data_IF_935190518816
#
_entry.id   IF_935190518816
#
_cell.length_a   1.000
_cell.length_b   1.000
_cell.length_c   1.000
_cell.angle_alpha   90.00
_cell.angle_beta   90.00
_cell.angle_gamma   90.00
#
_symmetry.space_group_name_H-M   'P 1'
#
loop_
_entity.id
_entity.type
_entity.pdbx_description
1 polymer ?
#
# COMPACT_ATOMS: atom_id res chain seq x y z
N UNK A 1 -54.79 -12.48 4.81
CA UNK A 1 -53.70 -13.16 5.40
C UNK A 1 -52.55 -13.33 4.75
N UNK A 2 -52.83 -14.01 3.46
CA UNK A 2 -51.98 -14.31 2.35
C UNK A 2 -50.96 -13.24 1.95
N UNK A 3 -51.88 -11.72 1.86
CA UNK A 3 -51.46 -10.53 0.85
C UNK A 3 -50.45 -9.92 1.86
N UNK A 4 -50.77 -10.00 3.08
CA UNK A 4 -49.62 -9.58 4.41
C UNK A 4 -48.21 -10.14 4.13
N UNK A 5 -48.58 -11.24 4.39
CA UNK A 5 -46.69 -11.98 4.28
C UNK A 5 -46.50 -12.06 3.32
N UNK A 6 -46.87 -12.17 2.27
CA UNK A 6 -46.09 -11.93 0.72
C UNK A 6 -45.14 -10.41 0.82
N UNK A 7 -46.27 -9.37 1.31
CA UNK A 7 -45.63 -8.55 1.65
C UNK A 7 -44.06 -8.43 2.18
N UNK A 8 -43.83 -9.10 3.46
CA UNK A 8 -42.93 -9.24 4.31
C UNK A 8 -41.85 -9.85 3.56
N UNK A 9 -42.05 -10.44 3.45
CA UNK A 9 -40.62 -11.62 2.38
C UNK A 9 -40.36 -10.62 1.33
N UNK A 10 -41.52 -10.20 0.54
CA UNK A 10 -40.55 -9.49 -0.81
C UNK A 10 -40.06 -7.72 0.19
N UNK A 11 -40.37 -7.44 1.52
CA UNK A 11 -39.79 -6.62 1.97
C UNK A 11 -38.29 -6.48 2.31
N UNK A 12 -38.21 -8.10 2.41
CA UNK A 12 -36.83 -8.88 2.85
C UNK A 12 -35.90 -9.01 1.52
N UNK A 13 -36.30 -9.50 0.70
CA UNK A 13 -35.49 -9.90 -0.44
C UNK A 13 -34.94 -8.94 -1.64
N UNK A 14 -36.23 -7.81 -1.60
CA UNK A 14 -35.78 -6.60 -2.50
C UNK A 14 -34.50 -5.82 -2.27
N UNK A 15 -34.40 -5.55 -1.16
CA UNK A 15 -33.72 -4.66 -0.62
C UNK A 15 -32.13 -5.89 -1.04
N UNK A 16 -32.00 -7.10 -0.81
CA UNK A 16 -30.53 -8.01 -1.04
C UNK A 16 -30.49 -7.63 -2.11
N UNK A 17 -31.32 -7.94 -2.90
CA UNK A 17 -31.47 -7.85 -4.65
C UNK A 17 -30.92 -6.49 -5.41
N UNK A 18 -31.46 -5.33 -4.81
CA UNK A 18 -30.78 -4.18 -5.34
C UNK A 18 -28.98 -3.90 -4.46
N UNK A 19 -28.84 -4.57 -3.13
CA UNK A 19 -28.26 -4.41 -3.09
C UNK A 19 -26.59 -5.31 -3.80
N UNK A 20 -26.93 -6.36 -4.09
CA UNK A 20 -25.97 -7.51 -4.90
C UNK A 20 -26.17 -6.67 -6.38
N UNK A 21 -27.09 -5.73 -7.40
CA UNK A 21 -27.20 -5.08 -8.48
C UNK A 21 -26.21 -3.94 -8.43
N UNK A 22 -26.42 -3.42 -6.93
CA UNK A 22 -25.35 -2.55 -6.63
C UNK A 22 -23.83 -2.66 -6.44
N UNK A 23 -23.56 -3.75 -6.22
CA UNK A 23 -22.65 -4.56 -6.02
C UNK A 23 -21.75 -4.49 -7.18
N UNK A 24 -22.61 -5.40 -8.16
CA UNK A 24 -22.17 -5.89 -9.22
C UNK A 24 -21.99 -4.40 -10.37
N UNK A 25 -22.77 -3.39 -10.65
CA UNK A 25 -22.58 -2.42 -11.06
C UNK A 25 -21.19 -1.35 -10.55
N UNK A 26 -20.69 -1.40 -9.48
CA UNK A 26 -19.97 -1.23 -8.87
C UNK A 26 -18.46 -1.93 -8.86
N UNK A 27 -18.62 -2.89 -8.87
CA UNK A 27 -17.20 -4.00 -9.44
C UNK A 27 -17.31 -3.92 -10.87
N UNK A 28 -18.03 -4.08 -11.59
CA UNK A 28 -17.53 -3.51 -13.38
C UNK A 28 -17.39 -2.55 -13.87
N UNK A 29 -16.92 -0.91 -12.44
CA UNK A 29 -16.92 -0.10 -13.08
C UNK A 29 -15.60 -0.16 -12.35
N UNK A 30 -15.37 -0.57 -11.52
CA UNK A 30 -14.09 -0.28 -10.48
C UNK A 30 -13.05 -0.74 -10.93
N UNK A 31 -11.88 0.25 -12.18
CA UNK A 31 -10.85 0.20 -12.02
C UNK A 31 -9.69 -0.26 -11.39
N UNK A 32 -9.74 -0.02 -10.03
CA UNK A 32 -8.51 -0.20 -9.47
C UNK A 32 -8.31 -1.73 -8.92
N UNK A 33 -9.43 -2.97 -9.01
CA UNK A 33 -9.74 -4.34 -8.63
C UNK A 33 -8.98 -5.40 -10.35
N UNK A 34 -8.28 -6.09 -9.89
CA UNK A 34 -7.69 -6.60 -11.01
C UNK A 34 -8.53 -7.72 -11.59
N UNK A 35 -8.13 -7.95 -12.88
CA UNK A 35 -9.56 -8.93 -13.59
C UNK A 35 -9.74 -10.38 -13.08
N UNK A 36 -8.42 -11.10 -12.59
CA UNK A 36 -8.54 -12.34 -11.65
C UNK A 36 -9.72 -12.25 -10.57
N UNK A 37 -9.88 -11.00 -9.67
CA UNK A 37 -10.55 -10.62 -8.17
C UNK A 37 -11.76 -10.21 -8.59
N UNK A 38 -11.87 -9.35 -9.79
CA UNK A 38 -13.01 -9.13 -10.45
C UNK A 38 -13.93 -10.07 -10.68
N UNK A 39 -13.43 -11.25 -11.27
CA UNK A 39 -14.25 -12.64 -11.75
C UNK A 39 -14.71 -13.13 -10.89
N UNK A 40 -13.67 -13.12 -9.68
CA UNK A 40 -14.16 -14.12 -8.45
C UNK A 40 -15.21 -13.10 -7.68
N UNK A 41 -15.04 -11.73 -7.65
CA UNK A 41 -16.50 -11.11 -7.07
C UNK A 41 -17.96 -11.35 -7.55
N UNK A 42 -17.64 -11.67 -9.08
CA UNK A 42 -18.81 -11.41 -9.93
C UNK A 42 -19.25 -13.08 -9.59
N UNK A 43 -18.57 -13.50 -9.69
CA UNK A 43 -19.14 -15.66 -9.43
C UNK A 43 -19.79 -15.36 -8.01
N UNK A 44 -19.10 -14.88 -6.73
CA UNK A 44 -20.00 -14.60 -5.46
C UNK A 44 -21.35 -13.83 -5.65
N UNK A 45 -21.32 -12.65 -6.21
CA UNK A 45 -22.72 -12.09 -6.30
C UNK A 45 -23.65 -12.93 -7.31
N UNK A 46 -23.08 -13.33 -8.26
CA UNK A 46 -23.92 -15.25 -8.88
C UNK A 46 -24.72 -16.01 -7.86
N UNK A 47 -23.47 -16.37 -6.99
CA UNK A 47 -23.72 -17.61 -6.24
C UNK A 47 -24.61 -17.20 -5.14
N UNK A 48 -24.59 -15.77 -4.26
CA UNK A 48 -25.24 -15.31 -3.30
C UNK A 48 -27.02 -15.09 -4.02
N UNK A 49 -27.28 -14.33 -5.42
CA UNK A 49 -28.07 -13.98 -6.22
C UNK A 49 -28.86 -15.06 -6.18
N UNK A 50 -28.38 -16.40 -6.81
CA UNK A 50 -29.36 -17.59 -6.99
C UNK A 50 -29.59 -17.67 -5.64
N UNK A 51 -28.85 -17.86 -4.35
CA UNK A 51 -29.37 -18.29 -3.28
C UNK A 51 -30.99 -17.59 -3.03
N UNK A 52 -30.43 -15.98 -3.13
CA UNK A 52 -31.60 -14.99 -3.17
C UNK A 52 -32.81 -15.22 -3.78
N UNK A 53 -32.74 -16.00 -5.24
CA UNK A 53 -34.15 -16.13 -5.62
C UNK A 53 -33.97 -18.29 -5.28
N UNK A 54 -33.56 -18.48 -4.76
CA UNK A 54 -33.74 -19.98 -4.27
C UNK A 54 -34.96 -19.44 -3.40
N UNK A 55 -34.25 -19.38 -2.06
CA UNK A 55 -35.01 -18.62 -0.94
C UNK A 55 -36.50 -18.03 -1.43
N UNK A 56 -37.03 -16.94 -2.24
CA UNK A 56 -37.81 -16.66 -2.91
C UNK A 56 -38.84 -17.81 -3.01
N UNK A 57 -38.05 -19.02 -4.05
CA UNK A 57 -38.94 -19.98 -4.75
C UNK A 57 -39.09 -20.53 -3.63
N UNK A 58 -38.36 -20.92 -2.72
CA UNK A 58 -38.68 -22.31 -1.59
C UNK A 58 -39.45 -21.45 -0.60
N UNK A 59 -39.82 -20.33 -0.20
CA UNK A 59 -41.08 -19.35 -0.03
C UNK A 59 -42.60 -19.63 -0.19
N UNK A 60 -42.23 -19.39 -1.81
CA UNK A 60 -43.79 -19.66 -2.58
C UNK A 60 -44.13 -20.99 -2.47
N UNK A 61 -42.91 -22.19 -2.46
CA UNK A 61 -43.20 -23.47 -2.76
C UNK A 61 -44.08 -24.10 -1.39
N UNK A 62 -43.84 -23.22 -0.30
CA UNK A 62 -43.98 -23.26 1.34
C UNK A 62 -45.76 -23.02 0.97
N UNK A 63 -45.91 -22.11 0.62
CA UNK A 63 -47.63 -21.96 0.76
C UNK A 63 -48.73 -22.62 0.84
N UNK A 64 -48.49 -23.37 -0.55
CA UNK A 64 -49.77 -24.43 -1.05
C UNK A 64 -49.43 -25.57 0.43
N UNK A 65 -50.52 -26.17 0.77
CA UNK A 65 -50.93 -26.77 1.78
C UNK A 65 -50.69 -28.37 1.59
N UNK A 66 -50.23 -28.62 0.47
CA UNK A 66 -49.70 -29.64 -0.21
C UNK A 66 -48.16 -29.62 -0.57
N UNK A 67 -47.50 -30.89 -0.43
CA UNK A 67 -45.85 -30.90 -0.70
C UNK A 67 -46.02 -30.84 -2.13
N UNK A 68 -44.61 -30.40 -2.94
CA UNK A 68 -44.67 -30.14 -4.29
C UNK A 68 -43.00 -31.05 -3.72
N UNK A 69 -42.89 -32.08 -5.07
CA UNK A 69 -41.52 -32.36 -5.23
C UNK A 69 -40.22 -31.41 -5.27
N UNK A 70 -40.60 -30.07 -6.28
CA UNK A 70 -40.25 -29.27 -6.34
C UNK A 70 -39.68 -28.47 -5.14
N UNK A 71 -39.83 -28.82 -4.17
CA UNK A 71 -40.14 -28.10 -2.92
C UNK A 71 -38.42 -28.67 -2.59
N UNK A 72 -38.34 -29.68 -2.09
CA UNK A 72 -37.29 -30.74 -1.53
C UNK A 72 -35.52 -30.29 -2.76
N UNK A 73 -36.45 -30.11 -4.10
CA UNK A 73 -35.15 -29.84 -5.20
C UNK A 73 -34.49 -28.22 -4.70
N UNK A 74 -35.26 -27.51 -4.69
CA UNK A 74 -35.13 -26.25 -4.25
C UNK A 74 -34.26 -26.24 -2.52
N UNK A 75 -34.80 -26.91 -1.72
CA UNK A 75 -33.84 -26.78 -0.69
C UNK A 75 -32.86 -27.49 -0.57
N UNK A 76 -32.69 -28.88 -1.50
CA UNK A 76 -31.26 -29.43 -1.79
C UNK A 76 -30.24 -28.51 -2.05
N UNK A 77 -30.69 -27.51 -3.39
CA UNK A 77 -30.05 -26.53 -4.16
C UNK A 77 -29.66 -25.67 -2.92
N UNK A 78 -30.01 -24.76 -2.15
CA UNK A 78 -29.99 -24.04 -1.26
C UNK A 78 -28.97 -24.02 -0.06
N UNK A 79 -29.19 -25.85 0.43
CA UNK A 79 -27.87 -26.21 1.68
C UNK A 79 -26.89 -26.55 0.74
N UNK A 80 -27.07 -26.93 -0.44
CA UNK A 80 -25.46 -27.26 -1.29
C UNK A 80 -24.76 -26.01 -1.59
N UNK A 81 -25.45 -24.83 -1.89
CA UNK A 81 -24.63 -23.92 -2.78
C UNK A 81 -24.24 -23.00 -1.82
N UNK A 82 -24.52 -22.92 -0.26
CA UNK A 82 -24.04 -22.04 0.43
C UNK A 82 -22.79 -22.87 1.05
N UNK A 83 -22.26 -23.47 0.98
CA UNK A 83 -20.52 -23.86 1.88
C UNK A 83 -19.68 -23.74 0.35
N UNK A 84 -20.73 -23.52 -1.18
CA UNK A 84 -19.89 -23.52 -2.25
C UNK A 84 -19.29 -21.76 -2.30
N UNK A 85 -20.31 -21.00 -1.56
CA UNK A 85 -20.05 -19.68 -1.79
C UNK A 85 -18.98 -19.25 -0.81
N UNK A 86 -18.85 -19.95 0.38
CA UNK A 86 -17.62 -19.63 1.40
C UNK A 86 -16.29 -20.05 1.03
N UNK A 87 -16.46 -21.19 -0.04
CA UNK A 87 -15.06 -21.83 -0.61
C UNK A 87 -14.40 -20.37 -1.57
N UNK A 88 -15.69 -20.44 -2.07
CA UNK A 88 -15.61 -18.86 -3.29
C UNK A 88 -14.79 -17.89 -2.66
N UNK A 89 -15.28 -17.41 -1.38
CA UNK A 89 -14.88 -16.62 -0.77
C UNK A 89 -13.25 -16.64 -0.35
N UNK A 90 -12.92 -17.54 0.02
CA UNK A 90 -11.51 -18.49 0.55
C UNK A 90 -10.40 -17.89 -0.63
N UNK A 91 -10.86 -17.82 -1.89
CA UNK A 91 -9.93 -17.61 -3.45
C UNK A 91 -9.93 -16.29 -3.26
N UNK A 92 -10.46 -15.42 -2.76
CA UNK A 92 -10.43 -14.09 -2.50
C UNK A 92 -9.14 -13.93 -1.65
N UNK A 93 -9.29 -14.28 -0.45
CA UNK A 93 -8.10 -14.21 0.76
C UNK A 93 -7.04 -14.61 0.75
N UNK A 94 -6.65 -16.04 -0.23
CA UNK A 94 -5.62 -17.20 -0.52
C UNK A 94 -4.85 -17.72 -1.44
N UNK A 95 -4.17 -18.10 -1.89
CA UNK A 95 -3.82 -18.78 -2.50
C UNK A 95 -4.28 -20.43 -2.11
N UNK A 96 -4.54 -20.86 -3.51
CA UNK A 96 -4.69 -22.62 -3.57
C UNK A 96 -3.97 -23.48 -3.10
N UNK A 97 -3.95 -23.90 -1.65
CA UNK A 97 -3.32 -24.09 -1.17
C UNK A 97 -4.30 -25.78 -1.04
N UNK A 98 -3.34 -26.77 -0.15
CA UNK A 98 -3.84 -28.24 0.17
C UNK A 98 -5.17 -28.18 1.00
N UNK A 99 -5.08 -26.94 1.90
CA UNK A 99 -6.62 -27.18 2.70
C UNK A 99 -7.59 -26.62 1.75
N UNK A 100 -7.49 -25.72 0.84
CA UNK A 100 -8.17 -25.33 -0.06
C UNK A 100 -8.70 -26.83 -0.69
N UNK A 101 -8.18 -27.56 -1.13
CA UNK A 101 -8.87 -28.89 -1.50
C UNK A 101 -9.68 -29.41 -0.63
N UNK A 102 -9.37 -29.36 0.58
CA UNK A 102 -10.18 -30.19 1.13
C UNK A 102 -11.47 -29.46 2.09
N UNK A 103 -11.10 -28.10 1.91
CA UNK A 103 -12.18 -27.22 2.12
C UNK A 103 -13.88 -27.58 0.86
N UNK A 104 -12.99 -27.52 -0.39
CA UNK A 104 -13.82 -28.11 -1.81
C UNK A 104 -14.46 -29.06 -1.50
N UNK A 105 -13.49 -30.38 -0.90
CA UNK A 105 -13.84 -31.33 -1.36
C UNK A 105 -15.19 -31.73 0.14
N UNK A 106 -14.68 -31.00 1.29
CA UNK A 106 -16.13 -30.86 2.54
C UNK A 106 -17.72 -30.34 1.88
N UNK A 107 -17.54 -29.24 1.21
CA UNK A 107 -18.64 -28.50 0.42
C UNK A 107 -19.06 -29.94 -0.78
N UNK A 108 -18.32 -30.34 -1.68
CA UNK A 108 -18.90 -31.49 -2.63
C UNK A 108 -19.93 -32.40 -1.33
N UNK A 109 -19.08 -32.97 -0.56
CA UNK A 109 -19.28 -33.97 0.43
C UNK A 109 -20.85 -33.54 1.17
N UNK A 110 -20.98 -32.55 1.45
CA UNK A 110 -21.82 -31.50 1.85
C UNK A 110 -23.32 -31.71 0.59
N UNK A 111 -22.85 -31.29 -0.37
CA UNK A 111 -24.29 -31.20 -1.13
C UNK A 111 -24.39 -32.79 -2.05
N UNK A 112 -23.34 -34.28 -1.91
CA UNK A 112 -23.86 -35.11 -2.11
C UNK A 112 -24.75 -35.54 -0.75
N UNK A 113 -24.59 -35.12 0.18
CA UNK A 113 -24.98 -35.44 1.60
C UNK A 113 -26.84 -35.07 1.17
N UNK A 114 -26.68 -33.61 0.81
CA UNK A 114 -27.97 -33.19 1.00
C UNK A 114 -28.71 -33.95 -0.83
N UNK A 115 -28.14 -33.86 -1.28
CA UNK A 115 -28.65 -35.00 -3.02
C UNK A 115 -29.77 -36.16 -1.75
N UNK A 116 -29.67 -37.03 -0.71
CA UNK A 116 -29.94 -37.89 -0.36
C UNK A 116 -31.35 -37.75 -0.15
N UNK A 117 -31.64 -36.78 0.57
CA UNK A 117 -32.97 -36.19 0.74
C UNK A 117 -34.08 -36.78 -0.29
N UNK A 118 -33.81 -36.63 -1.83
CA UNK A 118 -34.63 -37.48 -2.68
C UNK A 118 -35.02 -39.29 -2.09
N UNK A 119 -34.33 -39.64 -1.47
CA UNK A 119 -34.81 -41.25 -1.29
C UNK A 119 -34.69 -41.46 0.06
N UNK A 120 -34.35 -40.24 1.17
CA UNK A 120 -34.44 -40.54 2.62
C UNK A 120 -34.45 -39.78 3.15
N UNK A 121 -34.97 -39.84 4.25
CA UNK A 121 -35.33 -38.96 5.42
C UNK A 121 -34.11 -38.22 6.42
N UNK A 122 -33.13 -38.48 6.14
CA UNK A 122 -31.59 -38.69 7.13
C UNK A 122 -31.45 -37.44 6.95
N UNK A 123 -31.35 -36.47 5.96
CA UNK A 123 -30.90 -34.95 6.59
C UNK A 123 -32.19 -33.92 6.44
N UNK A 124 -33.00 -34.31 6.02
CA UNK A 124 -34.64 -33.27 5.74
C UNK A 124 -35.60 -34.02 5.26
N UNK A 125 -36.76 -33.74 5.58
CA UNK A 125 -37.87 -34.32 4.67
C UNK A 125 -39.03 -33.40 4.84
N UNK A 126 -39.80 -33.40 3.50
CA UNK A 126 -40.98 -32.47 3.41
C UNK A 126 -42.02 -33.02 3.49
N UNK A 127 -42.58 -33.68 4.87
CA UNK A 127 -44.00 -33.67 5.02
C UNK A 127 -45.52 -33.49 4.46
N UNK A 128 -46.47 -34.57 4.19
CA UNK A 128 -47.64 -34.16 3.17
C UNK A 128 -48.32 -33.29 3.70
N UNK A 129 -48.47 -32.51 4.71
CA UNK A 129 -48.65 -31.21 5.07
C UNK A 129 -48.03 -30.04 4.61
N UNK A 130 -46.75 -30.27 4.12
CA UNK A 130 -45.37 -29.24 3.44
C UNK A 130 -45.13 -28.60 4.68
N UNK A 131 -44.73 -29.28 5.47
CA UNK A 131 -43.92 -28.58 6.76
C UNK A 131 -42.34 -29.54 6.60
N UNK A 132 -41.22 -28.55 6.75
CA UNK A 132 -39.94 -28.91 6.59
C UNK A 132 -39.81 -29.34 7.74
N UNK A 133 -39.10 -30.90 7.58
CA UNK A 133 -38.64 -31.45 8.85
C UNK A 133 -37.16 -31.69 8.78
N UNK A 134 -36.50 -31.45 9.97
CA UNK A 134 -34.80 -31.78 9.63
C UNK A 134 -35.30 -33.32 10.19
N UNK A 135 -33.76 -33.65 9.42
CA UNK A 135 -33.67 -35.42 9.97
C UNK A 135 -32.75 -35.47 10.49
N UNK A 136 -32.18 -36.50 11.34
CA UNK A 136 -31.36 -37.17 12.44
C UNK A 136 -30.12 -36.38 13.08
N UNK A 137 -29.94 -35.58 13.86
CA UNK A 137 -28.72 -35.46 14.61
C UNK A 137 -27.70 -36.33 14.42
N UNK A 138 -26.43 -36.06 13.80
CA UNK A 138 -25.83 -34.45 13.40
C UNK A 138 -26.17 -34.16 11.60
N UNK A 139 -26.76 -35.14 11.38
CA UNK A 139 -26.66 -35.00 9.44
C UNK A 139 -28.11 -33.73 8.86
N UNK A 140 -29.18 -33.72 9.84
CA UNK A 140 -29.84 -32.66 9.74
C UNK A 140 -29.99 -31.11 9.69
N UNK A 141 -28.26 -30.94 10.36
CA UNK A 141 -27.44 -29.99 10.87
C UNK A 141 -26.00 -29.87 9.66
N UNK A 142 -25.79 -30.80 9.14
CA UNK A 142 -25.16 -31.11 8.25
C UNK A 142 -24.34 -29.76 7.64
N UNK A 143 -25.20 -29.01 6.79
CA UNK A 143 -24.91 -27.39 6.03
C UNK A 143 -24.01 -26.63 6.90
N UNK A 144 -24.86 -26.45 7.95
CA UNK A 144 -24.12 -25.30 9.56
C UNK A 144 -23.07 -25.87 9.70
N UNK A 145 -22.97 -26.94 10.04
CA UNK A 145 -21.69 -27.94 10.49
C UNK A 145 -20.48 -27.41 9.65
N UNK A 146 -20.38 -27.60 8.30
CA UNK A 146 -19.57 -27.37 7.12
C UNK A 146 -19.36 -26.32 7.04
N UNK A 147 -20.38 -25.21 7.01
CA UNK A 147 -20.61 -24.02 6.99
C UNK A 147 -19.21 -22.80 8.22
N UNK A 148 -19.96 -23.74 9.01
CA UNK A 148 -18.87 -23.03 10.46
C UNK A 148 -17.31 -23.23 10.57
N UNK A 149 -17.28 -25.16 10.22
CA UNK A 149 -15.90 -25.26 9.69
C UNK A 149 -15.13 -24.39 8.59
N UNK A 150 -16.07 -24.05 7.50
CA UNK A 150 -15.16 -23.81 6.41
C UNK A 150 -15.34 -21.80 6.96
N UNK A 151 -16.21 -21.35 7.98
CA UNK A 151 -15.87 -20.06 8.09
C UNK A 151 -14.63 -19.75 9.09
N UNK A 152 -14.73 -21.14 9.98
CA UNK A 152 -13.20 -20.64 10.92
C UNK A 152 -11.81 -20.78 10.22
N UNK A 153 -11.90 -21.73 9.29
CA UNK A 153 -10.63 -21.89 8.50
C UNK A 153 -10.59 -20.66 7.49
N UNK A 154 -11.94 -19.84 7.14
CA UNK A 154 -11.57 -18.35 6.20
C UNK A 154 -11.03 -17.19 7.14
N UNK A 155 -11.37 -17.45 8.40
CA UNK A 155 -10.97 -15.86 9.76
C UNK A 155 -9.76 -16.72 9.81
N UNK A 156 -9.19 -17.79 9.95
CA UNK A 156 -8.06 -17.88 10.01
C UNK A 156 -6.95 -17.68 9.07
N UNK A 157 -7.41 -18.04 7.26
CA UNK A 157 -6.37 -17.23 6.41
C UNK A 157 -6.90 -15.82 6.96
N UNK A 158 -8.06 -14.95 6.61
CA UNK A 158 -8.17 -13.76 6.92
C UNK A 158 -7.73 -13.11 7.68
N UNK A 159 -6.93 -13.63 9.35
CA UNK A 159 -6.31 -13.18 10.14
C UNK A 159 -5.03 -13.56 9.72
N UNK A 160 -4.05 -14.66 9.19
CA UNK A 160 -3.05 -14.99 8.69
C UNK A 160 -2.30 -13.90 7.59
N UNK A 161 -3.35 -13.57 6.52
CA UNK A 161 -2.75 -12.85 5.54
C UNK A 161 -2.79 -11.19 6.36
N UNK A 162 -3.76 -11.12 6.76
CA UNK A 162 -3.33 -9.41 7.56
C UNK A 162 -2.56 -9.35 8.60
N UNK A 163 -2.23 -9.86 8.87
CA UNK A 163 -0.84 -9.88 10.11
C UNK A 163 0.30 -9.64 9.00
N UNK A 164 0.32 -9.88 7.83
CA UNK A 164 1.10 -9.67 6.67
C UNK A 164 1.38 -8.56 6.36
N UNK A 165 0.06 -8.01 6.73
CA UNK A 165 -0.30 -6.58 5.93
C UNK A 165 0.40 -5.81 6.22
N UNK A 166 -0.55 -5.71 7.40
CA UNK A 166 -0.73 -4.25 9.12
C UNK A 166 -2.32 -4.72 9.66
N UNK A 167 -1.90 -4.57 11.34
CA UNK A 167 -2.93 -4.41 11.85
C UNK A 167 -4.30 -4.00 12.08
N UNK A 168 -4.49 -3.00 11.44
CA UNK A 168 -5.73 -1.84 11.20
C UNK A 168 -6.56 -2.46 10.04
N UNK A 169 -6.01 -3.21 9.56
CA UNK A 169 -6.92 -3.73 8.38
C UNK A 169 -7.53 -5.01 8.32
N UNK A 170 -7.19 -5.98 9.40
CA UNK A 170 -7.73 -7.11 9.73
C UNK A 170 -8.76 -6.92 10.56
N UNK A 171 -9.41 -5.95 10.76
CA UNK A 171 -10.53 -5.66 11.57
C UNK A 171 -12.14 -5.68 10.83
N UNK A 172 -12.40 -5.64 9.27
CA UNK A 172 -12.55 -5.97 8.16
C UNK A 172 -13.32 -7.39 8.10
N UNK A 173 -12.07 -8.20 7.94
CA UNK A 173 -12.17 -9.77 8.07
C UNK A 173 -12.66 -10.46 9.19
N UNK A 174 -12.08 -10.17 10.16
CA UNK A 174 -12.92 -10.37 11.97
C UNK A 174 -14.14 -10.26 11.95
N UNK A 175 -14.96 -9.07 11.56
CA UNK A 175 -15.51 -8.12 11.67
C UNK A 175 -16.93 -9.45 10.68
N UNK A 176 -16.25 -9.31 9.59
CA UNK A 176 -17.31 -10.34 8.63
C UNK A 176 -17.40 -11.95 8.75
N UNK A 177 -16.41 -12.33 9.49
CA UNK A 177 -16.57 -13.54 10.51
C UNK A 177 -17.62 -13.53 11.22
N UNK A 178 -17.51 -12.86 12.25
CA UNK A 178 -18.43 -12.34 13.84
C UNK A 178 -19.83 -12.20 13.40
N UNK A 179 -20.51 -11.34 11.61
CA UNK A 179 -21.48 -11.22 11.36
C UNK A 179 -22.36 -12.66 10.66
N UNK A 180 -21.51 -13.54 10.03
CA UNK A 180 -21.75 -14.47 9.51
C UNK A 180 -22.30 -15.50 10.75
N UNK A 181 -21.44 -15.62 11.41
CA UNK A 181 -21.47 -16.55 13.08
C UNK A 181 -22.81 -15.94 13.93
N UNK A 182 -22.78 -14.86 13.67
CA UNK A 182 -24.25 -14.46 14.35
C UNK A 182 -25.67 -14.61 13.40
N UNK A 183 -25.34 -14.50 12.51
CA UNK A 183 -26.59 -15.22 11.39
C UNK A 183 -26.84 -16.30 11.78
N UNK A 184 -25.62 -17.31 11.59
CA UNK A 184 -26.21 -19.13 11.39
C UNK A 184 -26.67 -19.13 13.38
N UNK A 185 -26.29 -18.57 14.51
CA UNK A 185 -26.74 -18.45 15.60
C UNK A 185 -28.10 -18.23 15.41
N UNK A 186 -28.43 -17.15 15.09
CA UNK A 186 -29.89 -16.38 14.38
C UNK A 186 -30.58 -17.33 14.15
N UNK A 187 -30.35 -17.70 12.98
CA UNK A 187 -31.07 -18.70 12.02
C UNK A 187 -31.10 -20.38 13.07
N UNK A 188 -30.11 -20.61 13.90
CA UNK A 188 -29.97 -21.58 15.17
C UNK A 188 -31.32 -21.59 16.01
N UNK A 189 -31.54 -20.14 16.37
CA UNK A 189 -32.29 -19.89 17.26
C UNK A 189 -33.65 -19.26 17.03
N UNK A 190 -34.06 -19.48 16.05
CA UNK A 190 -35.56 -18.97 15.24
C UNK A 190 -35.94 -19.95 15.00
N UNK A 191 -37.54 -19.90 16.00
CA UNK A 191 -38.10 -21.37 16.10
C UNK A 191 -39.09 -21.23 14.16
N UNK A 192 -39.35 -20.17 14.17
CA UNK A 192 -40.48 -19.95 12.70
C UNK A 192 -38.85 -20.43 11.46
N UNK A 193 -40.14 -20.99 10.33
CA UNK A 193 -39.44 -21.27 9.01
C UNK A 193 -38.68 -19.87 8.49
N UNK A 194 -38.81 -19.31 8.90
CA UNK A 194 -37.94 -17.92 8.30
C UNK A 194 -36.72 -17.74 8.65
N UNK A 195 -35.97 -18.43 9.65
CA UNK A 195 -34.81 -19.10 9.72
C UNK A 195 -33.66 -18.89 8.48
N UNK A 196 -33.65 -19.26 7.58
CA UNK A 196 -32.68 -19.13 6.63
C UNK A 196 -32.50 -17.98 5.83
N UNK A 197 -33.59 -16.63 6.28
CA UNK A 197 -32.93 -15.27 5.98
C UNK A 197 -31.57 -14.68 6.79
N UNK A 198 -31.56 -15.33 7.75
CA UNK A 198 -30.09 -14.17 8.55
C UNK A 198 -28.96 -14.83 7.70
N UNK A 199 -29.06 -15.47 7.42
CA UNK A 199 -27.65 -16.23 6.52
C UNK A 199 -27.55 -15.90 5.57
N UNK A 200 -28.24 -15.35 4.94
CA UNK A 200 -28.19 -15.08 3.24
C UNK A 200 -27.67 -13.27 3.60
N UNK A 201 -28.58 -12.94 5.07
CA UNK A 201 -28.86 -11.24 4.83
C UNK A 201 -26.84 -11.31 5.61
N UNK A 202 -26.39 -11.98 6.01
CA UNK A 202 -24.93 -12.10 6.70
C UNK A 202 -24.44 -12.03 5.61
N UNK A 203 -23.89 -13.18 4.67
CA UNK A 203 -23.47 -13.19 3.66
C UNK A 203 -23.11 -12.34 2.15
N UNK A 204 -24.54 -11.67 2.22
CA UNK A 204 -24.73 -10.61 1.28
C UNK A 204 -23.93 -9.39 2.08
N UNK A 205 -23.71 -8.93 2.87
CA UNK A 205 -23.27 -7.95 3.88
C UNK A 205 -21.60 -8.35 3.87
N UNK A 206 -21.64 -9.59 4.00
CA UNK A 206 -19.79 -9.89 4.02
C UNK A 206 -19.24 -9.69 2.73
N UNK A 207 -20.23 -10.16 1.39
CA UNK A 207 -19.91 -9.69 0.29
C UNK A 207 -18.99 -8.34 -0.03
N UNK A 208 -20.12 -7.77 0.72
CA UNK A 208 -19.75 -5.82 0.40
C UNK A 208 -18.70 -5.94 1.06
N UNK A 209 -18.89 -5.62 2.30
CA UNK A 209 -17.31 -5.58 3.34
C UNK A 209 -16.04 -6.03 2.59
N UNK A 210 -16.42 -6.90 2.33
CA UNK A 210 -14.99 -8.21 1.16
C UNK A 210 -14.67 -7.71 -0.07
N UNK A 211 -15.75 -6.63 -0.38
CA UNK A 211 -15.19 -5.82 -1.87
C UNK A 211 -14.64 -4.48 -1.21
N UNK A 212 -15.33 -3.96 -0.24
CA UNK A 212 -14.65 -2.86 0.29
C UNK A 212 -13.20 -3.01 0.68
N UNK A 213 -12.78 -3.82 1.86
CA UNK A 213 -11.62 -4.65 1.66
C UNK A 213 -10.78 -4.35 0.57
N UNK A 214 -11.10 -4.94 0.18
CA UNK A 214 -10.05 -5.04 -1.08
C UNK A 214 -10.29 -4.36 -2.13
N UNK A 215 -10.81 -3.17 -2.55
CA UNK A 215 -11.07 -2.02 -3.15
C UNK A 215 -9.74 -1.03 -2.53
N UNK A 216 -9.84 -1.27 -0.99
CA UNK A 216 -8.94 -0.45 -0.32
C UNK A 216 -7.49 -1.22 -0.02
N UNK A 217 -7.54 -2.06 -0.37
CA UNK A 217 -6.35 -3.06 -0.73
C UNK A 217 -5.77 -2.70 -1.36
N UNK A 218 -6.07 -2.33 -3.03
CA UNK A 218 -5.74 -1.90 -4.22
C UNK A 218 -5.33 -0.74 -4.55
N UNK A 219 -6.35 0.03 -4.27
CA UNK A 219 -6.30 1.71 -3.57
C UNK A 219 -4.76 2.02 -3.54
N UNK A 220 -4.88 1.29 -2.22
CA UNK A 220 -3.40 2.17 -1.06
C UNK A 220 -1.58 1.35 -1.91
N UNK A 221 -2.40 0.24 -2.76
CA UNK A 221 -0.50 -0.17 -3.14
C UNK A 221 -0.93 0.56 -4.37
N UNK A 222 -1.74 1.08 -4.88
CA UNK A 222 -1.71 2.02 -6.20
C UNK A 222 -0.88 3.74 -5.47
N UNK A 223 -1.74 3.67 -5.02
CA UNK A 223 -1.05 5.32 -4.22
C UNK A 223 0.78 5.05 -3.60
N UNK A 224 0.79 3.76 -3.33
CA UNK A 224 2.55 3.16 -2.76
C UNK A 224 2.97 3.69 -4.02
N UNK A 225 3.02 2.35 -5.00
CA UNK A 225 3.57 2.68 -6.12
C UNK A 225 3.94 3.92 -6.97
N UNK A 226 2.81 4.64 -6.77
CA UNK A 226 2.89 6.19 -7.70
C UNK A 226 3.38 6.89 -6.91
N UNK A 227 3.69 6.77 -5.29
CA UNK A 227 4.45 7.76 -4.15
C UNK A 227 5.72 7.12 -4.59
N UNK A 228 6.45 6.19 -4.84
CA UNK A 228 7.81 5.54 -5.27
C UNK A 228 8.11 5.66 -6.51
N UNK A 229 7.13 6.11 -7.44
CA UNK A 229 7.65 6.47 -8.70
C UNK A 229 7.69 8.11 -8.93
N UNK A 230 6.93 8.95 -7.89
CA UNK A 230 7.44 10.33 -7.71
C UNK A 230 8.55 10.29 -7.43
N UNK A 231 9.28 9.77 -6.07
CA UNK A 231 10.32 9.63 -5.15
C UNK A 231 11.16 9.50 -6.16
N UNK A 232 11.32 8.35 -7.38
CA UNK A 232 12.48 7.85 -8.29
C UNK A 232 12.57 9.25 -9.22
N UNK A 233 11.70 9.64 -10.09
CA UNK A 233 11.17 10.54 -11.12
C UNK A 233 12.16 12.03 -10.07
N UNK A 234 11.81 12.28 -8.54
CA UNK A 234 12.54 13.25 -8.44
C UNK A 234 14.06 13.17 -8.14
N UNK A 235 14.32 12.02 -7.74
CA UNK A 235 15.69 11.74 -7.40
C UNK A 235 16.39 11.79 -8.98
N UNK A 236 15.78 10.88 -9.86
CA UNK A 236 16.31 11.32 -11.09
C UNK A 236 16.73 12.14 -12.01
N UNK A 237 15.58 13.11 -11.21
CA UNK A 237 15.82 14.73 -12.09
C UNK A 237 16.94 15.31 -11.24
N UNK A 238 17.54 15.03 -10.12
CA UNK A 238 18.55 15.62 -9.44
C UNK A 238 19.74 15.61 -10.06
N UNK A 239 20.02 14.52 -10.99
CA UNK A 239 20.70 13.80 -11.90
C UNK A 239 20.69 14.58 -13.05
N UNK A 240 21.21 15.98 -12.76
CA UNK A 240 21.37 16.82 -13.85
C UNK A 240 21.95 16.20 -15.19
N UNK A 241 21.32 15.83 -16.36
CA UNK A 241 21.63 15.09 -17.99
C UNK A 241 22.51 15.86 -18.43
N UNK A 242 22.40 17.28 -18.63
CA UNK A 242 23.54 17.84 -18.89
C UNK A 242 24.51 17.97 -18.55
N UNK A 243 24.54 17.76 -17.05
CA UNK A 243 25.92 17.64 -16.47
C UNK A 243 26.54 16.63 -16.40
N UNK A 244 26.11 15.16 -16.63
CA UNK A 244 27.13 13.75 -17.33
C UNK A 244 27.63 14.22 -18.76
N UNK A 245 26.35 14.45 -20.03
CA UNK A 245 26.66 14.85 -21.14
C UNK A 245 28.25 15.44 -21.27
N UNK A 246 28.12 17.35 -20.13
CA UNK A 246 29.49 17.86 -20.92
C UNK A 246 30.33 17.14 -19.69
N UNK A 247 30.31 16.39 -18.47
CA UNK A 247 31.40 16.06 -17.96
C UNK A 247 32.24 14.64 -19.27
N UNK A 248 31.53 13.81 -19.79
CA UNK A 248 31.69 12.64 -20.49
C UNK A 248 32.71 13.39 -21.90
N UNK A 249 31.97 14.64 -22.51
CA UNK A 249 32.46 15.31 -23.38
C UNK A 249 33.87 16.42 -23.30
N UNK A 250 34.03 16.77 -21.43
CA UNK A 250 35.23 17.07 -21.21
C UNK A 250 36.36 15.99 -20.98
N UNK A 251 35.59 14.72 -20.77
CA UNK A 251 36.99 13.65 -20.41
C UNK A 251 37.12 13.08 -22.01
N UNK A 252 36.40 13.23 -22.81
CA UNK A 252 36.39 13.05 -24.56
C UNK A 252 37.97 14.01 -24.58
N UNK A 253 37.90 15.00 -24.04
CA UNK A 253 38.13 15.92 -24.59
C UNK A 253 39.77 16.17 -24.11
N UNK A 254 40.03 15.18 -23.20
CA UNK A 254 41.40 15.22 -22.78
C UNK A 254 42.36 14.37 -23.51
N UNK A 255 43.49 14.85 -24.40
CA UNK A 255 44.36 14.37 -25.19
C UNK A 255 45.65 14.17 -24.67
N UNK A 256 45.93 12.77 -24.85
CA UNK A 256 47.49 12.42 -24.92
C UNK A 256 47.96 11.80 -23.71
N UNK A 257 46.88 12.57 -22.49
CA UNK A 257 47.52 11.56 -21.15
C UNK A 257 46.48 10.65 -20.52
N UNK A 258 46.67 9.62 -20.80
CA UNK A 258 46.17 8.24 -19.91
C UNK A 258 45.59 7.99 -19.07
N UNK A 259 46.90 8.90 -18.09
CA UNK A 259 46.56 9.16 -16.77
C UNK A 259 45.58 9.87 -15.81
N UNK A 260 45.11 10.83 -16.48
CA UNK A 260 44.32 11.87 -16.43
C UNK A 260 42.88 11.33 -16.70
N UNK A 261 42.67 10.80 -18.50
CA UNK A 261 41.81 10.17 -18.31
C UNK A 261 41.28 9.41 -17.43
N UNK A 262 42.04 8.37 -17.07
CA UNK A 262 41.54 7.27 -15.86
C UNK A 262 41.22 8.50 -14.93
N UNK A 263 41.93 8.90 -14.31
CA UNK A 263 41.93 9.70 -12.98
C UNK A 263 40.32 11.04 -13.54
N UNK A 264 40.10 11.45 -14.36
CA UNK A 264 38.86 12.06 -14.56
C UNK A 264 37.51 10.79 -14.97
N UNK A 265 37.59 10.01 -15.29
CA UNK A 265 36.53 8.23 -15.29
C UNK A 265 36.55 7.68 -13.78
N UNK A 266 37.80 8.31 -12.89
CA UNK A 266 37.53 7.25 -11.86
C UNK A 266 36.63 8.67 -10.90
N UNK A 267 36.63 9.91 -10.87
CA UNK A 267 36.01 11.22 -10.24
C UNK A 267 34.87 10.73 -10.56
N UNK A 268 34.44 10.83 -12.16
CA UNK A 268 33.15 10.65 -12.42
C UNK A 268 32.40 9.74 -12.06
N UNK A 269 33.14 8.53 -11.61
CA UNK A 269 32.64 6.91 -11.39
C UNK A 269 32.16 7.25 -9.83
N UNK A 270 32.70 8.09 -9.03
CA UNK A 270 32.67 8.40 -7.90
C UNK A 270 30.82 9.34 -7.89
N UNK A 271 31.22 10.68 -7.96
CA UNK A 271 30.23 11.37 -8.50
C UNK A 271 29.12 10.40 -8.96
N UNK A 272 28.91 9.70 -9.38
CA UNK A 272 27.37 9.10 -9.82
C UNK A 272 27.52 7.87 -8.47
N UNK A 273 28.29 7.05 -7.88
CA UNK A 273 28.28 6.46 -6.97
C UNK A 273 27.30 7.32 -5.91
N UNK A 274 27.71 8.21 -5.63
CA UNK A 274 27.69 9.57 -4.79
C UNK A 274 25.89 10.09 -4.89
N UNK A 275 25.34 10.15 -5.86
CA UNK A 275 24.16 10.24 -6.73
C UNK A 275 23.16 8.94 -6.20
N UNK A 276 24.23 7.83 -6.76
CA UNK A 276 22.78 6.42 -6.86
C UNK A 276 22.93 6.46 -5.43
N UNK A 277 23.58 6.54 -4.48
CA UNK A 277 23.93 6.68 -2.89
C UNK A 277 22.67 7.23 -2.05
N UNK A 278 22.58 8.48 -2.38
CA UNK A 278 21.08 8.99 -2.11
C UNK A 278 19.41 8.62 -2.85
N UNK A 279 19.76 7.44 -3.85
CA UNK A 279 18.28 6.83 -4.51
C UNK A 279 18.63 5.59 -3.88
N UNK A 280 19.61 4.94 -3.28
CA UNK A 280 19.61 3.56 -2.33
C UNK A 280 18.31 3.74 -1.04
N UNK A 281 17.63 4.77 -0.49
CA UNK A 281 16.99 5.31 0.97
C UNK A 281 18.08 5.24 1.89
N UNK A 282 19.41 5.13 1.80
CA UNK A 282 20.09 5.31 2.85
C UNK A 282 19.49 6.80 3.66
N UNK A 283 19.34 6.87 4.96
CA UNK A 283 18.57 7.93 5.56
C UNK A 283 19.69 9.05 5.90
N UNK A 284 20.99 8.54 6.40
CA UNK A 284 22.47 9.47 6.63
C UNK A 284 23.19 8.50 6.27
N UNK A 285 24.21 9.35 5.34
CA UNK A 285 25.59 9.05 5.06
C UNK A 285 26.94 9.69 6.06
N UNK A 286 27.80 9.25 6.74
CA UNK A 286 28.73 9.63 6.89
C UNK A 286 29.37 11.46 6.48
N UNK A 287 29.70 12.18 6.97
CA UNK A 287 29.96 13.69 6.64
C UNK A 287 31.28 13.46 5.80
N UNK A 288 32.50 13.27 6.32
CA UNK A 288 33.21 12.74 5.61
C UNK A 288 33.28 11.99 3.81
N UNK A 289 32.10 10.86 3.89
CA UNK A 289 31.82 10.58 2.72
C UNK A 289 30.97 11.35 1.51
N UNK A 290 30.36 12.31 1.78
CA UNK A 290 29.77 13.61 1.49
C UNK A 290 31.15 14.58 1.27
N UNK A 291 31.80 14.56 1.97
CA UNK A 291 32.93 15.62 1.20
C UNK A 291 33.60 14.71 0.40
N UNK A 292 33.97 13.48 0.38
CA UNK A 292 34.53 12.74 -0.77
C UNK A 292 33.82 13.30 -2.22
N UNK A 293 32.75 13.19 -2.02
CA UNK A 293 31.64 13.20 -3.16
C UNK A 293 31.68 14.50 -3.54
N UNK A 294 31.93 15.64 -2.58
CA UNK A 294 31.86 17.21 -3.14
C UNK A 294 33.20 17.12 -3.85
N UNK A 295 34.27 16.96 -2.94
CA UNK A 295 35.41 16.51 -4.19
C UNK A 295 35.90 16.75 -5.31
N UNK A 296 35.37 15.21 -5.29
CA UNK A 296 35.16 14.39 -7.06
C UNK A 296 33.89 15.63 -7.79
N UNK A 297 33.07 15.88 -7.03
CA UNK A 297 32.25 17.06 -8.41
C UNK A 297 33.23 18.17 -8.27
N UNK A 298 33.72 18.90 -7.75
CA UNK A 298 34.55 19.67 -7.83
C UNK A 298 35.53 20.00 -8.70
N UNK A 299 36.35 19.09 -8.72
CA UNK A 299 37.77 18.46 -9.89
C UNK A 299 36.82 18.36 -10.96
N UNK A 300 35.98 17.63 -11.00
CA UNK A 300 35.20 17.80 -12.22
C UNK A 300 34.64 19.03 -13.09
N UNK A 301 34.09 19.32 -12.29
CA UNK A 301 33.63 21.68 -12.63
C UNK A 301 35.13 22.08 -12.86
N UNK A 302 36.07 21.80 -12.16
CA UNK A 302 37.63 22.77 -12.25
C UNK A 302 38.43 22.21 -14.00
N UNK A 303 38.19 21.19 -14.49
CA UNK A 303 38.63 20.38 -15.44
C UNK A 303 37.30 20.86 -16.60
N UNK A 304 36.27 21.67 -16.52
CA UNK A 304 35.07 21.94 -17.43
C UNK A 304 35.60 23.63 -17.11
N UNK A 305 36.11 24.36 -16.21
CA UNK A 305 36.28 25.89 -16.14
C UNK A 305 37.38 26.07 -15.62
N UNK A 306 38.13 25.97 -16.24
CA UNK A 306 39.89 25.73 -16.21
C UNK A 306 39.72 28.23 -15.36
N UNK A 307 40.89 27.95 -14.02
CA UNK A 307 40.74 29.18 -13.88
C UNK A 307 39.56 30.30 -13.61
N UNK A 308 38.53 29.74 -13.05
CA UNK A 308 37.13 30.48 -13.36
C UNK A 308 37.21 30.13 -11.35
N UNK A 309 37.23 29.37 -11.06
CA UNK A 309 36.85 29.38 -9.03
C UNK A 309 37.75 28.31 -8.56
N UNK A 310 38.05 28.50 -7.34
CA UNK A 310 38.99 27.36 -5.98
C UNK A 310 37.71 27.16 -5.46
N UNK A 311 38.18 25.90 -4.69
CA UNK A 311 37.11 25.86 -3.62
C UNK A 311 38.10 25.05 -2.14
N UNK A 312 38.07 25.65 -1.15
CA UNK A 312 38.85 25.63 0.33
C UNK A 312 38.15 24.60 1.29
N UNK A 313 39.01 23.72 1.80
CA UNK A 313 38.12 22.51 2.83
C UNK A 313 38.59 22.81 4.08
N UNK A 314 38.02 23.84 4.93
CA UNK A 314 38.59 24.09 6.51
C UNK A 314 38.00 22.99 7.79
N UNK A 315 38.08 21.48 7.54
CA UNK A 315 37.14 20.41 7.97
C UNK A 315 37.95 19.79 9.55
N UNK A 316 37.11 20.81 10.67
CA UNK A 316 37.56 20.50 11.96
C UNK A 316 36.87 19.73 12.75
N UNK A 317 35.17 19.19 11.86
CA UNK A 317 34.73 18.14 13.01
C UNK A 317 34.12 17.26 11.42
N UNK A 318 34.23 15.81 11.46
CA UNK A 318 33.77 14.81 10.61
C UNK A 318 33.39 13.80 11.28
N UNK A 319 32.97 14.05 12.58
CA UNK A 319 32.37 12.58 13.44
C UNK A 319 30.74 12.96 13.38
N UNK A 320 29.88 13.16 12.34
CA UNK A 320 28.55 13.22 12.32
C UNK A 320 28.39 12.87 10.57
N UNK A 321 27.04 12.20 11.01
CA UNK A 321 26.33 11.80 9.49
C UNK A 321 25.02 12.75 8.89
N UNK A 322 24.54 13.34 7.97
CA UNK A 322 23.96 13.78 7.31
C UNK A 322 22.84 13.17 6.05
N UNK A 323 21.97 13.62 5.50
CA UNK A 323 21.30 12.97 4.90
C UNK A 323 22.61 13.61 3.29
N UNK A 324 22.38 12.40 2.28
CA UNK A 324 23.19 12.90 1.38
C UNK A 324 22.93 13.77 0.46
N UNK A 325 24.03 14.15 -0.02
CA UNK A 325 23.65 15.22 -1.63
C UNK A 325 23.47 17.18 -0.45
N UNK A 326 23.41 17.10 0.34
CA UNK A 326 23.28 18.11 1.33
C UNK A 326 24.41 19.05 1.07
N UNK A 327 25.94 18.81 1.53
CA UNK A 327 26.69 19.69 1.09
C UNK A 327 26.74 20.32 -0.86
N UNK A 328 26.93 18.72 -1.57
CA UNK A 328 27.00 18.98 -2.69
C UNK A 328 25.73 19.96 -3.14
N UNK A 329 24.95 19.74 -3.33
CA UNK A 329 23.86 21.00 -3.54
C UNK A 329 24.29 22.31 -3.28
N UNK A 330 24.64 22.46 -1.86
CA UNK A 330 24.78 24.00 -1.56
C UNK A 330 26.48 24.36 -2.54
N UNK A 331 27.36 23.34 -2.72
CA UNK A 331 28.61 23.80 -3.23
C UNK A 331 28.00 23.80 -4.83
N UNK A 332 27.23 23.09 -5.50
CA UNK A 332 26.90 23.54 -6.75
C UNK A 332 26.42 24.91 -6.98
N UNK A 333 24.98 24.88 -6.43
CA UNK A 333 24.75 26.09 -6.00
C UNK A 333 25.52 27.48 -6.12
N UNK A 334 26.33 27.39 -5.47
CA UNK A 334 27.77 28.60 -5.58
C UNK A 334 28.90 28.71 -6.52
N UNK A 335 28.98 27.30 -7.26
CA UNK A 335 29.06 26.89 -8.75
C UNK A 335 28.45 28.11 -9.85
N UNK A 336 27.50 27.40 -9.65
CA UNK A 336 26.36 27.54 -10.84
C UNK A 336 26.00 28.89 -10.86
N UNK A 337 25.50 29.46 -9.30
CA UNK A 337 24.79 30.63 -9.52
C UNK A 337 25.28 31.92 -8.65
N UNK A 338 26.57 31.44 -8.10
CA UNK A 338 27.27 32.38 -7.13
C UNK A 338 28.10 32.98 -8.41
N UNK A 339 29.36 31.91 -8.42
CA UNK A 339 30.48 32.52 -9.00
C UNK A 339 30.61 31.96 -11.36
N UNK A 340 30.52 31.57 -11.44
CA UNK A 340 30.37 31.36 -13.11
C UNK A 340 29.52 32.35 -13.64
N UNK A 341 27.93 32.95 -12.84
CA UNK A 341 27.93 34.33 -13.79
C UNK A 341 28.31 35.04 -13.71
N UNK A 342 29.34 35.64 -12.39
CA UNK A 342 30.67 36.17 -12.29
C UNK A 342 31.71 35.80 -12.98
N UNK A 343 31.85 36.88 -14.12
CA UNK A 343 33.05 36.90 -15.48
C UNK A 343 34.46 37.29 -14.63
N UNK A 344 34.11 37.07 -13.11
CA UNK A 344 36.09 37.20 -12.86
C UNK A 344 35.97 35.84 -11.73
N UNK A 345 37.38 35.38 -11.55
CA UNK A 345 37.67 34.24 -10.36
C UNK A 345 37.05 34.25 -9.43
N UNK A 346 36.54 33.23 -8.79
CA UNK A 346 35.81 33.31 -7.34
C UNK A 346 36.42 32.10 -6.41
N UNK A 347 35.96 32.40 -5.24
CA UNK A 347 36.30 31.33 -4.46
C UNK A 347 35.09 30.90 -3.44
N UNK A 348 35.49 29.62 -3.13
CA UNK A 348 33.92 28.68 -2.06
C UNK A 348 34.75 28.12 -0.56
N UNK A 349 34.53 28.42 0.03
CA UNK A 349 35.33 27.68 1.69
C UNK A 349 34.00 27.06 2.02
N UNK A 350 34.36 25.86 2.42
CA UNK A 350 33.83 24.62 2.77
C UNK A 350 34.78 24.64 4.49
N UNK A 351 33.75 24.74 5.41
CA UNK A 351 34.16 24.81 6.54
C UNK A 351 33.10 23.65 7.47
N UNK A 352 33.77 22.71 8.09
CA UNK A 352 32.76 22.13 9.29
C UNK A 352 33.14 22.20 10.86
N UNK A 353 32.76 22.51 11.83
CA UNK A 353 33.54 22.69 12.87
C UNK A 353 32.47 22.61 14.07
N UNK A 354 32.94 22.23 15.25
CA UNK A 354 31.91 22.16 16.71
C UNK A 354 31.43 23.19 17.35
N UNK A 355 30.55 23.81 17.47
CA UNK A 355 30.06 24.68 18.03
C UNK A 355 28.77 24.73 19.20
N UNK A 356 29.36 24.60 20.46
CA UNK A 356 28.26 24.00 21.63
C UNK A 356 28.36 22.69 21.44
N UNK A 357 26.76 22.48 20.92
CA UNK A 357 26.04 21.18 21.35
C UNK A 357 25.65 20.99 19.88
N UNK A 358 26.50 21.69 18.71
CA UNK A 358 25.59 21.37 17.38
C UNK A 358 27.16 21.23 16.35
N UNK A 359 27.01 20.42 15.68
CA UNK A 359 28.09 20.46 14.39
C UNK A 359 27.69 21.41 13.39
N UNK A 360 28.27 22.32 12.85
CA UNK A 360 28.24 23.39 11.90
C UNK A 360 28.67 23.23 11.23
N UNK A 361 27.84 23.26 9.50
CA UNK A 361 28.96 23.54 8.71
C UNK A 361 28.39 24.68 8.00
N UNK A 362 29.08 25.18 7.25
CA UNK A 362 29.31 26.72 6.48
C UNK A 362 30.46 26.21 5.35
N UNK A 363 28.79 26.72 4.21
CA UNK A 363 29.58 27.04 2.55
C UNK A 363 29.60 28.36 1.95
N UNK A 364 30.20 29.16 2.26
CA UNK A 364 30.56 30.77 1.56
C UNK A 364 31.31 30.40 0.03
N UNK A 365 30.51 31.99 -0.54
CA UNK A 365 30.76 31.97 -2.03
C UNK A 365 31.22 33.08 -2.33
N UNK A 366 31.95 34.00 -2.54
CA UNK A 366 32.33 35.53 -3.04
C UNK A 366 31.67 35.83 -4.66
N UNK A 367 30.49 34.76 -4.76
CA UNK A 367 29.59 35.32 -5.85
C UNK A 367 28.91 36.39 -6.21
N UNK A 368 27.90 36.04 -7.16
CA UNK A 368 27.20 37.34 -7.88
C UNK A 368 26.29 38.02 -6.21
N UNK A 369 26.10 36.93 -5.54
CA UNK A 369 24.70 36.76 -4.29
C UNK A 369 23.44 37.10 -4.63
N UNK A 370 22.29 37.21 -4.10
CA UNK A 370 21.16 37.66 -4.57
C UNK A 370 20.27 37.78 -2.98
N UNK A 371 19.44 38.66 -3.70
CA UNK A 371 18.01 39.48 -2.71
C UNK A 371 17.39 37.80 -2.13
N UNK A 372 17.67 37.64 -0.81
CA UNK A 372 16.84 36.75 -0.08
C UNK A 372 15.47 36.76 0.02
N UNK A 373 14.80 38.36 -0.10
CA UNK A 373 13.77 38.33 -0.38
C UNK A 373 12.63 38.36 -1.76
N UNK A 374 13.61 38.17 -2.61
CA UNK A 374 13.11 38.29 -4.03
C UNK A 374 13.09 36.65 -4.70
N UNK A 375 13.88 35.92 -4.10
CA UNK A 375 14.05 34.97 -4.81
C UNK A 375 12.62 34.24 -5.06
N UNK A 376 12.62 33.75 -6.27
CA UNK A 376 11.03 32.92 -6.72
C UNK A 376 10.63 31.49 -6.37
N UNK A 377 9.82 31.29 -6.12
CA UNK A 377 9.72 29.60 -5.54
C UNK A 377 10.62 28.63 -6.34
N UNK A 378 10.72 28.79 -7.42
CA UNK A 378 11.45 28.07 -8.79
C UNK A 378 12.85 27.81 -8.58
N UNK A 379 13.61 28.86 -7.87
CA UNK A 379 14.99 28.81 -7.49
C UNK A 379 15.26 28.29 -6.03
N UNK A 380 14.50 28.33 -5.52
CA UNK A 380 14.37 27.68 -4.06
C UNK A 380 13.89 25.76 -3.55
N UNK A 381 13.72 25.48 -4.72
CA UNK A 381 13.80 23.79 -5.29
C UNK A 381 14.73 23.26 -4.03
N UNK A 382 16.10 23.46 -4.74
CA UNK A 382 17.30 22.37 -3.89
C UNK A 382 17.31 23.27 -2.67
N UNK A 383 17.05 24.21 -2.22
CA UNK A 383 17.53 24.73 -0.46
C UNK A 383 16.42 23.72 0.11
N UNK A 384 15.03 23.93 -0.26
CA UNK A 384 14.54 23.77 0.76
C UNK A 384 14.13 21.95 0.58
N UNK A 385 14.50 21.93 -0.39
CA UNK A 385 15.00 20.06 0.02
C UNK A 385 15.83 19.68 0.95
N UNK A 386 16.54 20.44 0.72
CA UNK A 386 17.79 20.39 1.67
C UNK A 386 17.16 20.62 3.32
N UNK A 387 17.13 21.93 3.36
CA UNK A 387 15.80 21.99 4.60
C UNK A 387 15.17 21.06 5.24
N UNK A 388 14.07 20.58 4.20
CA UNK A 388 12.87 19.72 4.77
C UNK A 388 13.31 18.36 5.01
N UNK A 389 14.89 17.62 4.83
CA UNK A 389 15.64 16.87 4.89
C UNK A 389 15.86 16.81 6.41
N UNK A 390 17.09 18.17 6.27
CA UNK A 390 17.84 18.13 7.68
C UNK A 390 16.68 18.64 8.88
N UNK A 391 15.58 19.14 8.47
CA UNK A 391 14.80 19.70 9.72
C UNK A 391 13.61 17.77 9.95
N UNK A 392 13.88 17.20 9.19
CA UNK A 392 12.62 15.76 9.65
C UNK A 392 13.34 15.03 10.10
N UNK A 393 14.76 14.36 9.82
CA UNK A 393 15.55 13.37 9.54
C UNK A 393 16.84 13.89 11.45
N UNK A 394 17.38 14.79 11.38
CA UNK A 394 18.09 15.44 12.47
C UNK A 394 17.95 16.33 13.59
N UNK A 395 16.43 17.15 13.14
CA UNK A 395 16.15 18.72 14.01
C UNK A 395 17.25 19.84 13.62
N UNK A 396 17.82 19.56 12.28
CA UNK A 396 18.65 20.34 11.74
C UNK A 396 18.20 21.65 11.61
N UNK A 397 18.92 22.87 11.71
CA UNK A 397 18.63 24.26 11.12
C UNK A 397 19.69 24.18 9.89
N UNK A 398 18.98 25.14 8.80
CA UNK A 398 19.89 26.07 7.47
C UNK A 398 19.34 27.47 7.64
N UNK A 399 20.47 28.37 7.97
CA UNK A 399 20.81 29.73 7.76
C UNK A 399 21.77 30.64 6.49
N UNK A 400 20.53 31.30 5.62
CA UNK A 400 21.36 31.89 4.50
C UNK A 400 21.57 33.32 4.39
N UNK A 401 22.78 33.56 4.09
CA UNK A 401 22.83 35.15 4.07
C UNK A 401 23.55 35.32 2.98
N UNK A 402 23.02 36.47 2.08
CA UNK A 402 23.04 36.75 1.15
C UNK A 402 22.74 38.13 0.38
N UNK A 403 23.94 38.72 0.11
CA UNK A 403 23.40 40.15 -0.95
C UNK A 403 23.98 40.41 -1.99
N UNK A 404 23.55 40.84 -3.41
CA UNK A 404 23.96 41.22 -4.28
C UNK A 404 25.18 41.56 -4.66
N UNK A 405 26.17 40.95 -5.04
CA UNK A 405 27.72 41.74 -4.92
C UNK A 405 28.41 41.20 -4.26
N UNK A 406 27.98 40.71 -3.02
CA UNK A 406 28.84 40.65 -1.53
C UNK A 406 29.29 38.66 -1.26
N UNK A 407 28.33 38.10 -2.36
CA UNK A 407 28.27 36.67 -2.30
C UNK A 407 26.99 35.86 -1.50
N UNK A 408 27.29 34.63 -0.98
CA UNK A 408 26.46 33.94 -0.28
C UNK A 408 27.07 33.20 0.99
N UNK A 409 26.66 32.82 1.83
CA UNK A 409 26.85 32.41 3.18
C UNK A 409 25.41 31.75 3.58
N UNK A 410 25.93 30.31 3.61
CA UNK A 410 25.00 29.06 3.82
C UNK A 410 25.44 28.46 5.24
N UNK A 411 24.83 28.34 6.43
CA UNK A 411 25.30 27.52 7.64
C UNK A 411 24.23 26.25 7.86
N UNK A 412 24.70 25.59 8.07
CA UNK A 412 24.11 24.40 8.66
C UNK A 412 23.91 24.21 9.88
N UNK A 413 23.29 24.05 11.13
CA UNK A 413 23.54 23.31 12.68
C UNK A 413 22.65 22.09 12.48
N UNK A 414 23.68 20.77 12.99
CA UNK A 414 23.06 20.00 13.31
C UNK A 414 22.90 19.58 14.53
N UNK A 415 22.06 19.40 15.69
CA UNK A 415 22.22 19.18 16.98
C UNK A 415 22.73 17.96 17.17
N UNK A 416 23.58 18.01 17.87
CA UNK A 416 24.35 16.42 19.02
C UNK A 416 23.21 15.48 19.15
N UNK A 417 23.12 14.60 18.83
CA UNK A 417 22.44 13.45 19.70
C UNK A 417 22.15 13.26 21.39
N UNK A 418 21.27 14.20 21.48
CA UNK A 418 20.78 13.71 23.77
C UNK A 418 21.08 12.11 23.56
N UNK A 419 22.48 12.03 23.91
CA UNK A 419 22.73 10.29 24.73
C UNK A 419 21.60 9.96 25.79
N UNK A 420 20.56 9.39 25.55
CA UNK A 420 19.50 9.03 26.37
C UNK A 420 20.13 9.12 28.50
N UNK A 421 19.80 9.68 29.06
CA UNK A 421 20.13 9.94 30.55
C UNK A 421 20.20 8.64 30.74
N UNK A 422 21.46 7.58 30.79
CA UNK A 422 21.06 6.54 31.82
C UNK A 422 20.88 6.55 33.11
N UNK A 423 19.14 6.66 33.86
CA UNK A 423 18.60 6.56 35.03
C UNK A 423 19.62 5.35 35.76
N UNK A 424 21.16 5.78 36.09
CA UNK A 424 21.37 4.81 37.32
C UNK A 424 20.56 4.49 37.98
N UNK A 425 20.26 3.32 38.78
CA UNK A 425 19.85 2.40 39.48
C UNK A 425 19.24 3.19 40.66
#
# INVERSE_FOLDING_TARGET
MIDIELNKELLMIVPLFVALLGLTAVVLVDRFIGKKERRLVLVIIALLTSNVVQNYIEYRLQLPATASPWRTAVSIYGYSVRPFSIVTFMLLVGKKDKLFYVALALACVNAALYMTAFFSPFVFYIAPDNHFMRGVFPWGYACQIVSGILLAYLLFLSVKECYRVRKMESILPILNVAIIVAAIVADMLSKDNFASSFLMIGMVLCSLFYYLWLHLCFVREHELALMEEHRNRVILSQIQPHFIYNTLFSIQAIDGNPEETKQAINEFAGFIRGNLAALDGKDLIPFAEEIAYVKEYVSLQKRRFTDKFDVTYEIQDEDFSLPPLTVQILVENSIKHGILVRKKFGSIVVRSYRNGKNHVIVVEDDGVGFDTEKLKDSERVGLKAVKNRLEYQLDGTIDIESEPGKGTNVTIKIPLPILPRVFGK
#
